data_IF_252681029862
#
_entry.id   IF_252681029862
#
_cell.length_a   1.000
_cell.length_b   1.000
_cell.length_c   1.000
_cell.angle_alpha   90.00
_cell.angle_beta   90.00
_cell.angle_gamma   90.00
#
_symmetry.space_group_name_H-M   'P 1'
#
loop_
_entity.id
_entity.type
_entity.pdbx_description
1 polymer ?
#
# COMPACT_ATOMS: atom_id res chain seq x y z
N UNK A 1 35.02 -19.53 -8.62
CA UNK A 1 35.96 -18.51 -7.44
C UNK A 1 35.76 -16.82 -7.82
N UNK A 2 34.33 -16.55 -6.64
CA UNK A 2 33.69 -15.35 -6.98
C UNK A 2 34.44 -14.56 -6.59
N UNK A 3 35.12 -13.54 -6.84
CA UNK A 3 35.42 -11.83 -6.73
C UNK A 3 35.32 -11.32 -5.57
N UNK A 4 36.18 -10.63 -5.44
CA UNK A 4 36.00 -9.77 -3.53
C UNK A 4 34.28 -9.06 -3.76
N UNK A 5 33.49 -9.35 -2.66
CA UNK A 5 32.10 -8.84 -2.21
C UNK A 5 32.57 -7.19 -2.54
N UNK A 6 31.37 -6.78 -3.48
CA UNK A 6 31.45 -5.43 -3.72
C UNK A 6 30.56 -5.14 -2.56
N UNK A 7 31.21 -3.81 -1.91
CA UNK A 7 30.87 -3.14 -0.65
C UNK A 7 30.51 -1.64 -0.07
N UNK A 8 29.66 -1.42 0.05
CA UNK A 8 29.23 -0.10 0.81
C UNK A 8 29.45 0.76 1.65
N UNK A 9 29.96 2.14 2.17
CA UNK A 9 30.11 2.76 3.51
C UNK A 9 29.08 2.38 4.29
N UNK A 10 28.91 2.72 5.50
CA UNK A 10 27.41 2.90 6.34
C UNK A 10 27.23 4.54 5.91
N UNK A 11 27.94 5.11 5.84
CA UNK A 11 27.66 6.31 5.79
C UNK A 11 27.23 6.82 4.16
N UNK A 12 27.35 6.20 3.31
CA UNK A 12 27.07 6.25 2.06
C UNK A 12 25.93 6.63 1.43
N UNK A 13 25.44 7.51 0.83
CA UNK A 13 24.62 7.73 -0.16
C UNK A 13 24.01 6.62 -0.56
N UNK A 14 22.52 6.94 -0.78
CA UNK A 14 21.46 5.77 -1.48
C UNK A 14 21.62 6.22 -2.80
N UNK A 15 22.62 7.33 -3.48
CA UNK A 15 22.45 7.23 -4.64
C UNK A 15 23.46 6.55 -5.38
N UNK A 16 24.71 6.49 -4.23
CA UNK A 16 25.90 6.01 -4.45
C UNK A 16 26.21 4.30 -4.15
N UNK A 17 24.86 3.57 -3.63
CA UNK A 17 24.85 2.62 -3.36
C UNK A 17 24.09 2.07 -4.60
N UNK A 18 23.30 2.60 -5.69
CA UNK A 18 22.62 2.03 -6.45
C UNK A 18 23.30 2.54 -7.76
N UNK A 19 24.33 3.10 -7.94
CA UNK A 19 25.34 3.62 -8.81
C UNK A 19 25.99 2.38 -8.56
N UNK A 20 26.55 1.66 -7.17
CA UNK A 20 27.59 0.70 -7.37
C UNK A 20 26.74 -0.65 -7.67
N UNK A 21 25.59 -0.81 -7.50
CA UNK A 21 24.73 -1.85 -7.75
C UNK A 21 24.47 -2.07 -9.35
N UNK A 22 24.83 -1.01 -10.01
CA UNK A 22 24.29 -0.69 -11.60
C UNK A 22 25.86 -1.24 -11.86
N UNK A 23 26.92 -0.32 -11.58
CA UNK A 23 28.38 -0.40 -12.54
C UNK A 23 28.83 -2.05 -11.94
N UNK A 24 28.21 -2.89 -11.21
CA UNK A 24 28.89 -4.51 -11.19
C UNK A 24 28.35 -5.15 -11.32
N UNK A 25 26.72 -4.50 -11.63
CA UNK A 25 25.60 -5.76 -11.77
C UNK A 25 25.25 -6.58 -10.55
N UNK A 26 24.99 -5.99 -9.47
CA UNK A 26 25.08 -7.03 -8.15
C UNK A 26 23.12 -6.11 -7.69
N UNK A 27 22.59 -7.00 -6.75
CA UNK A 27 21.29 -6.83 -6.27
C UNK A 27 21.21 -6.23 -5.10
N UNK A 28 22.42 -6.56 -4.40
CA UNK A 28 22.53 -6.51 -2.84
C UNK A 28 24.43 -6.16 -3.11
N UNK A 29 24.41 -5.10 -1.73
CA UNK A 29 25.20 -4.79 -0.84
C UNK A 29 25.71 -5.12 0.38
N UNK A 30 26.83 -5.66 0.67
CA UNK A 30 26.99 -5.60 2.20
C UNK A 30 27.38 -4.05 2.34
N UNK A 31 26.97 -3.79 3.67
CA UNK A 31 27.59 -2.30 4.38
C UNK A 31 28.60 -2.62 5.49
N UNK A 32 29.77 -1.70 5.34
CA UNK A 32 30.48 -1.57 6.42
C UNK A 32 30.69 -0.90 6.85
N UNK A 33 30.88 -0.63 8.18
CA UNK A 33 31.45 0.59 9.29
C UNK A 33 33.10 0.25 9.28
N UNK A 34 34.00 1.22 8.62
CA UNK A 34 35.43 0.60 8.23
C UNK A 34 35.79 -0.64 7.53
N UNK A 35 35.70 -1.60 8.52
CA UNK A 35 36.50 -3.28 7.91
C UNK A 35 35.25 -4.43 8.49
N UNK A 36 34.31 -3.99 9.27
CA UNK A 36 33.15 -4.68 9.84
C UNK A 36 32.17 -4.58 8.82
N UNK A 37 31.51 -5.58 8.80
CA UNK A 37 30.14 -6.01 8.54
C UNK A 37 28.65 -5.80 9.36
N UNK A 38 28.44 -4.68 9.02
CA UNK A 38 27.37 -4.34 9.74
C UNK A 38 25.56 -4.40 9.03
N UNK A 39 25.62 -4.87 7.73
CA UNK A 39 24.39 -5.10 7.04
C UNK A 39 24.69 -5.71 5.64
N UNK A 40 22.93 -5.86 5.52
CA UNK A 40 22.92 -5.81 3.79
C UNK A 40 22.38 -5.35 3.67
N UNK A 41 22.50 -4.40 2.53
CA UNK A 41 21.07 -3.43 1.61
C UNK A 41 20.81 -3.87 0.09
N UNK A 42 19.60 -4.28 -0.24
CA UNK A 42 19.31 -4.63 -1.32
C UNK A 42 18.61 -3.29 -2.31
N UNK A 43 18.54 -3.96 -3.84
CA UNK A 43 18.06 -3.30 -4.35
C UNK A 43 16.85 -2.51 -4.34
N UNK A 44 15.63 -3.51 -3.66
CA UNK A 44 13.91 -3.18 -2.93
C UNK A 44 14.35 -2.49 -1.98
N UNK A 45 15.48 -2.46 -0.91
CA UNK A 45 15.41 -1.74 0.14
C UNK A 45 16.40 -0.25 -0.29
N UNK A 46 16.78 0.09 -1.13
CA UNK A 46 17.25 1.44 -1.74
C UNK A 46 15.42 2.05 -2.65
N UNK A 47 15.01 1.07 -3.21
CA UNK A 47 13.51 1.82 -3.20
C UNK A 47 12.60 2.18 -2.18
N UNK A 48 13.01 1.80 -1.16
CA UNK A 48 12.04 1.66 0.11
C UNK A 48 12.45 2.74 0.27
N UNK A 49 14.13 3.69 0.03
CA UNK A 49 14.23 4.87 0.92
C UNK A 49 13.96 5.87 0.34
N UNK A 50 13.95 5.66 -0.84
CA UNK A 50 12.95 6.60 -1.98
C UNK A 50 11.18 6.92 -1.27
N UNK A 51 10.36 6.07 -0.57
CA UNK A 51 9.24 6.10 -0.56
C UNK A 51 9.08 7.29 0.46
N UNK A 52 8.40 8.07 0.79
CA UNK A 52 7.81 9.11 1.61
C UNK A 52 7.93 8.08 3.33
N UNK A 53 8.82 9.54 4.59
CA UNK A 53 8.62 8.18 5.50
C UNK A 53 7.57 7.90 5.95
N UNK A 54 7.51 6.34 6.69
CA UNK A 54 6.57 5.32 7.18
C UNK A 54 5.17 6.42 8.04
N UNK A 55 6.13 7.47 8.72
CA UNK A 55 5.19 8.15 9.21
C UNK A 55 4.40 9.02 8.76
N UNK A 56 4.48 9.76 7.37
CA UNK A 56 4.18 10.37 6.52
C UNK A 56 2.70 9.56 5.27
N UNK A 57 3.07 8.37 4.54
CA UNK A 57 2.17 7.83 4.39
C UNK A 57 1.26 7.35 5.18
N UNK A 58 1.82 6.81 6.43
CA UNK A 58 0.65 6.38 7.61
C UNK A 58 -0.07 7.53 7.59
N UNK A 59 -0.34 8.85 7.68
CA UNK A 59 -1.45 9.81 7.74
C UNK A 59 -1.88 9.78 6.24
N UNK A 60 -1.51 9.97 5.47
CA UNK A 60 -1.80 9.92 3.85
C UNK A 60 -2.63 8.91 4.15
N UNK A 61 -2.85 7.76 4.23
CA UNK A 61 -3.66 6.69 4.24
C UNK A 61 -4.84 7.10 5.27
N UNK A 62 -4.51 7.17 6.47
CA UNK A 62 -5.43 7.92 7.44
C UNK A 62 -6.68 9.34 6.93
N UNK A 63 -5.75 10.01 6.14
CA UNK A 63 -6.19 11.48 6.04
C UNK A 63 -7.26 10.82 4.58
N UNK A 64 -6.50 10.61 3.56
CA UNK A 64 -6.77 10.56 1.93
C UNK A 64 -8.10 9.80 1.99
N UNK A 65 -7.12 8.36 2.47
CA UNK A 65 -8.43 7.10 2.11
C UNK A 65 -9.32 7.09 3.20
N UNK A 66 -8.79 6.90 4.68
CA UNK A 66 -9.92 6.34 5.86
C UNK A 66 -10.81 7.40 5.91
N UNK A 67 -10.52 8.95 6.11
CA UNK A 67 -11.05 10.26 6.21
C UNK A 67 -12.01 10.66 5.37
N UNK A 68 -11.34 10.66 4.36
CA UNK A 68 -11.58 11.42 2.69
C UNK A 68 -12.51 10.46 2.38
N UNK A 69 -12.03 9.84 1.40
CA UNK A 69 -12.93 8.81 0.57
C UNK A 69 -13.97 7.97 1.17
N UNK A 70 -13.59 7.19 2.41
CA UNK A 70 -14.28 6.19 2.90
C UNK A 70 -15.04 6.91 3.50
N UNK A 71 -15.10 8.43 4.28
CA UNK A 71 -15.72 8.26 5.54
C UNK A 71 -15.94 8.10 6.77
N UNK A 72 -14.80 7.37 6.92
CA UNK A 72 -14.71 7.00 8.41
C UNK A 72 -14.02 7.42 9.27
N UNK A 73 -14.10 7.40 10.53
CA UNK A 73 -13.40 8.10 11.50
C UNK A 73 -11.83 7.42 11.52
N UNK A 74 -10.98 7.69 11.36
CA UNK A 74 -9.57 7.38 11.37
C UNK A 74 -8.92 7.09 12.67
N UNK A 75 -9.69 7.12 13.87
CA UNK A 75 -9.54 6.35 14.83
C UNK A 75 -10.38 4.78 15.14
N UNK A 76 -10.99 4.84 14.46
CA UNK A 76 -11.46 3.11 14.20
C UNK A 76 -10.91 2.31 13.77
N UNK A 77 -9.57 2.52 13.05
CA UNK A 77 -8.73 1.78 12.30
C UNK A 77 -7.62 2.07 12.44
N UNK A 78 -6.80 0.59 13.04
CA UNK A 78 -5.26 0.72 13.23
C UNK A 78 -4.92 1.14 11.98
N UNK A 79 -3.92 2.25 12.02
CA UNK A 79 -2.53 1.71 10.31
C UNK A 79 -1.41 1.95 10.90
N UNK A 80 -0.78 0.73 10.59
CA UNK A 80 0.94 0.78 10.63
C UNK A 80 1.49 0.96 9.58
N UNK A 81 2.64 1.23 9.11
CA UNK A 81 3.47 1.45 8.24
C UNK A 81 4.62 1.18 8.53
N UNK A 82 5.29 0.24 7.79
CA UNK A 82 6.81 -0.09 7.75
C UNK A 82 7.24 -0.48 6.77
N UNK A 83 8.29 0.37 6.30
CA UNK A 83 8.80 0.11 4.87
C UNK A 83 8.06 0.09 3.67
N UNK A 84 6.95 1.35 3.82
CA UNK A 84 6.25 0.90 3.07
C UNK A 84 5.23 0.02 3.01
N UNK A 85 5.21 -0.78 3.42
CA UNK A 85 3.90 -1.95 3.60
C UNK A 85 3.10 -1.24 5.13
N UNK A 86 1.91 -1.06 4.52
CA UNK A 86 0.75 -0.52 5.66
C UNK A 86 0.53 -1.95 5.88
N UNK A 87 -0.08 -1.86 6.84
CA UNK A 87 -1.23 -2.65 7.84
C UNK A 87 -2.18 -2.04 8.51
N UNK A 88 -3.53 -2.47 8.25
CA UNK A 88 -4.43 -2.55 8.62
C UNK A 88 -5.70 -2.86 9.57
N UNK A 89 -6.22 -2.63 10.56
CA UNK A 89 -6.47 -3.41 11.04
C UNK A 89 -7.70 -2.83 11.86
N UNK A 90 -8.72 -3.85 12.22
CA UNK A 90 -10.05 -2.98 12.79
C UNK A 90 -11.18 -3.98 12.26
N UNK A 91 -12.32 -2.98 12.63
CA UNK A 91 -13.81 -3.18 11.61
C UNK A 91 -14.78 -1.86 11.21
N UNK A 92 -14.78 -2.52 10.15
CA UNK A 92 -15.37 -1.90 9.13
C UNK A 92 -17.36 -1.91 9.29
N UNK A 93 -17.69 -1.65 8.62
CA UNK A 93 -19.48 -1.53 8.84
C UNK A 93 -19.61 -2.40 7.82
N UNK A 94 -19.61 -2.69 6.57
CA UNK A 94 -19.58 -3.57 5.96
C UNK A 94 -18.56 -4.14 5.07
N UNK A 95 -18.49 -5.69 4.53
CA UNK A 95 -17.56 -6.81 4.20
C UNK A 95 -16.93 -5.89 3.11
N UNK A 96 -17.64 -5.36 1.63
CA UNK A 96 -17.50 -4.73 0.99
C UNK A 96 -16.64 -3.54 0.68
N UNK A 97 -16.62 -2.73 1.74
CA UNK A 97 -15.68 -1.92 2.27
C UNK A 97 -14.10 -2.10 2.23
N UNK A 98 -13.73 -3.46 2.18
CA UNK A 98 -12.84 -4.39 2.88
C UNK A 98 -11.69 -3.83 1.34
N UNK A 99 -12.33 -4.16 0.09
CA UNK A 99 -11.79 -4.58 -0.81
C UNK A 99 -11.43 -2.93 -1.46
N UNK A 100 -12.10 -2.14 -1.39
CA UNK A 100 -12.19 -0.70 -1.61
C UNK A 100 -11.19 0.06 -0.70
N UNK A 101 -11.05 -0.05 0.16
CA UNK A 101 -10.07 0.34 0.80
C UNK A 101 -8.30 0.04 0.51
N UNK A 102 -8.22 -1.36 0.40
CA UNK A 102 -7.09 -2.15 -0.32
C UNK A 102 -7.12 -1.21 -1.58
N UNK A 103 -7.90 -1.39 -2.47
CA UNK A 103 -7.49 -0.70 -3.77
C UNK A 103 -7.08 0.57 -3.45
N UNK A 104 -7.81 1.73 -2.67
CA UNK A 104 -7.46 2.90 -2.72
C UNK A 104 -6.11 3.16 -2.29
N UNK A 105 -5.77 2.83 -0.74
CA UNK A 105 -4.41 2.41 -0.03
C UNK A 105 -3.26 1.99 -1.00
N UNK A 106 -3.26 0.87 -2.14
CA UNK A 106 -2.18 0.59 -3.35
C UNK A 106 -2.40 1.82 -4.02
N UNK A 107 -2.91 2.75 -4.47
CA UNK A 107 -2.89 3.49 -5.23
C UNK A 107 -2.06 4.76 -4.31
N UNK A 108 -1.65 4.82 -3.25
CA UNK A 108 -0.62 5.69 -2.81
C UNK A 108 0.62 5.92 -3.12
N UNK A 109 1.24 7.48 -3.69
CA UNK A 109 2.62 6.51 -3.95
C UNK A 109 3.49 6.68 -2.01
N UNK A 110 4.29 5.91 -2.17
CA UNK A 110 4.78 5.19 -1.30
C UNK A 110 4.68 3.49 -0.95
N UNK A 111 3.51 2.97 -1.55
CA UNK A 111 2.52 2.11 -0.82
C UNK A 111 3.49 0.74 -1.50
N UNK A 112 4.41 -0.03 -1.18
CA UNK A 112 4.68 -1.82 -1.43
C UNK A 112 4.02 -2.85 -1.56
N UNK A 113 3.42 -2.78 -0.27
CA UNK A 113 1.72 -3.82 -0.20
C UNK A 113 1.17 -3.47 0.86
N UNK A 114 0.08 -4.03 0.91
CA UNK A 114 -0.85 -3.67 1.87
C UNK A 114 -1.76 -5.06 2.66
N UNK A 115 -1.37 -5.26 3.86
CA UNK A 115 -1.79 -6.31 4.85
C UNK A 115 -2.90 -5.60 5.40
N UNK A 116 -4.39 -6.51 5.37
CA UNK A 116 -5.14 -6.21 6.04
C UNK A 116 -6.01 -7.22 6.78
N UNK A 117 -6.21 -6.81 8.07
CA UNK A 117 -6.99 -7.42 9.10
C UNK A 117 -8.10 -6.86 9.53
N UNK A 118 -8.97 -6.55 8.61
CA UNK A 118 -10.09 -5.76 8.61
C UNK A 118 -11.48 -6.99 8.72
N UNK A 119 -12.65 -6.53 9.75
CA UNK A 119 -13.48 -7.51 10.16
C UNK A 119 -14.82 -6.59 9.69
N UNK A 120 -15.88 -7.01 9.58
CA UNK A 120 -17.03 -6.11 9.08
C UNK A 120 -18.65 -6.56 9.88
N UNK A 121 -19.10 -5.42 10.35
CA UNK A 121 -20.29 -5.79 10.74
C UNK A 121 -21.48 -6.22 10.13
N UNK A 122 -22.04 -6.17 9.10
CA UNK A 122 -22.84 -6.36 8.45
C UNK A 122 -21.85 -7.05 7.27
N UNK A 123 -22.67 -8.49 6.90
CA UNK A 123 -22.07 -9.23 5.64
C UNK A 123 -23.15 -8.65 4.56
N UNK A 124 -22.22 -7.29 3.43
CA UNK A 124 -22.72 -7.73 2.35
C UNK A 124 -22.65 -8.39 0.63
N UNK A 125 -21.83 -9.41 1.24
CA UNK A 125 -21.18 -10.36 0.33
C UNK A 125 -22.27 -11.08 -0.51
N UNK A 126 -23.33 -10.62 0.43
CA UNK A 126 -24.29 -11.99 -0.12
C UNK A 126 -25.72 -11.47 -0.88
N UNK A 127 -25.64 -9.81 -0.53
CA UNK A 127 -26.92 -8.98 -1.34
C UNK A 127 -27.00 -9.37 -2.49
N UNK A 128 -27.80 -9.80 -3.67
CA UNK A 128 -28.01 -9.82 -4.73
C UNK A 128 -28.04 -8.52 -5.42
N UNK A 129 -27.05 -8.09 -6.41
CA UNK A 129 -27.12 -6.80 -7.13
C UNK A 129 -28.90 -6.57 -7.72
N UNK A 130 -29.65 -6.18 -6.88
CA UNK A 130 -30.58 -5.75 -7.57
C UNK A 130 -30.31 -5.55 -8.97
N UNK A 131 -30.56 -6.18 -9.67
CA UNK A 131 -30.53 -5.48 -11.65
C UNK A 131 -32.06 -4.02 -11.30
N UNK A 132 -31.37 -3.11 -11.89
CA UNK A 132 -32.00 -2.13 -11.95
C UNK A 132 -33.60 -2.37 -12.78
N UNK A 133 -34.78 -2.95 -11.92
CA UNK A 133 -36.29 -3.07 -12.83
C UNK A 133 -35.93 -2.17 -13.69
N UNK A 134 -35.88 -2.44 -14.65
CA UNK A 134 -36.37 -1.84 -15.56
C UNK A 134 -37.42 -1.14 -16.03
N UNK A 135 -38.88 -1.52 -15.17
CA UNK A 135 -40.09 -1.26 -15.23
C UNK A 135 -39.96 -0.08 -16.35
N UNK A 136 -40.38 -0.48 -17.59
CA UNK A 136 -40.20 1.15 -18.62
C UNK A 136 -41.32 1.97 -18.27
N UNK A 137 -41.10 2.96 -18.56
CA UNK A 137 -42.10 4.27 -18.39
C UNK A 137 -42.79 4.11 -19.86
N UNK A 138 -42.73 3.12 -20.53
CA UNK A 138 -42.79 3.16 -22.24
C UNK A 138 -44.67 2.82 -22.17
N UNK A 139 -45.38 1.97 -21.76
CA UNK A 139 -46.46 1.53 -21.15
C UNK A 139 -47.57 2.08 -21.29
N UNK A 140 -47.44 3.51 -20.44
CA UNK A 140 -48.67 4.46 -20.01
C UNK A 140 -49.10 5.03 -20.77
N UNK A 141 -48.80 4.79 -22.82
CA UNK A 141 -48.70 6.11 -23.64
C UNK A 141 -50.29 5.54 -24.40
N UNK A 142 -50.15 4.46 -24.62
CA UNK A 142 -51.02 3.30 -25.34
C UNK A 142 -52.62 2.98 -25.04
N UNK A 143 -53.37 3.93 -24.15
CA UNK A 143 -54.77 3.43 -23.47
C UNK A 143 -55.25 4.95 -23.65
N UNK A 144 -55.15 5.88 -24.72
CA UNK A 144 -56.24 6.62 -25.05
C UNK A 144 -56.25 7.13 -26.67
N UNK A 145 -56.85 6.33 -27.57
CA UNK A 145 -57.27 6.68 -28.80
C UNK A 145 -59.32 6.06 -28.50
#
# INVERSE_FOLDING_TARGET
>A
MTKPAITVPQDAGVDEAIRLMEDHGVHRLPVLDDAKLVGIVGRSDLLRGFLRSDSGLREEVRDEVIKRAMAIDPDTLSVAVHNGVVTVSGQVERTGMIPVIVALIRRLDGVVDVREHLTAELDDSHLPIEEPVNTGVIEAFQRHS
#
